data_IF_386942648827
#
_entry.id   IF_386942648827
#
_cell.length_a   1.000
_cell.length_b   1.000
_cell.length_c   1.000
_cell.angle_alpha   90.00
_cell.angle_beta   90.00
_cell.angle_gamma   90.00
#
_symmetry.space_group_name_H-M   'P 1'
#
loop_
_entity.id
_entity.type
_entity.pdbx_description
1 polymer ?
#
# COMPACT_ATOMS: atom_id res chain seq x y z
N UNK A 1 16.84 -1.97 -11.00
CA UNK A 1 15.82 -1.54 -11.52
C UNK A 1 15.09 -2.35 -11.78
N UNK A 2 13.86 -2.47 -10.31
CA UNK A 2 12.25 -2.95 -11.24
C UNK A 2 11.24 -2.13 -12.16
N UNK A 3 10.26 -2.48 -12.25
CA UNK A 3 9.20 -1.11 -13.57
C UNK A 3 7.63 -1.61 -12.51
N UNK A 4 7.59 -0.35 -12.41
CA UNK A 4 6.11 0.05 -11.85
C UNK A 4 5.34 -0.63 -12.75
N UNK A 5 4.31 -2.01 -12.28
CA UNK A 5 3.49 -3.27 -13.41
C UNK A 5 2.00 -1.95 -13.86
N UNK A 6 2.20 -0.71 -13.31
CA UNK A 6 0.93 0.32 -13.94
C UNK A 6 1.47 1.40 -14.57
N UNK A 7 2.65 1.84 -14.66
CA UNK A 7 2.68 2.81 -15.52
C UNK A 7 4.32 2.53 -15.98
N UNK A 8 5.12 1.72 -15.22
CA UNK A 8 6.73 1.03 -16.37
C UNK A 8 7.49 1.86 -15.93
N UNK A 9 7.01 3.33 -14.54
CA UNK A 9 8.24 3.89 -14.54
C UNK A 9 9.15 3.08 -13.21
N UNK A 10 10.65 3.53 -13.14
CA UNK A 10 11.43 2.56 -12.44
C UNK A 10 11.13 2.72 -11.25
N UNK A 11 11.50 1.61 -10.11
CA UNK A 11 11.39 1.86 -8.98
C UNK A 11 12.71 0.59 -8.53
N UNK A 12 13.02 1.11 -7.23
CA UNK A 12 14.28 0.50 -6.50
C UNK A 12 14.21 -1.20 -6.41
N UNK A 13 15.03 -2.03 -6.49
CA UNK A 13 15.13 -3.44 -6.35
C UNK A 13 15.15 -3.93 -5.19
N UNK A 14 15.35 -3.38 -4.05
CA UNK A 14 15.09 -3.44 -3.02
C UNK A 14 13.76 -2.90 -2.40
N UNK A 15 12.65 -2.32 -2.97
CA UNK A 15 11.55 -2.11 -2.57
C UNK A 15 10.72 -3.22 -2.46
N UNK A 16 10.35 -3.44 -1.60
CA UNK A 16 9.37 -4.94 -1.26
C UNK A 16 7.94 -4.98 -2.20
N UNK A 17 7.59 -3.45 -3.06
CA UNK A 17 6.61 -3.66 -3.58
C UNK A 17 6.61 -3.65 -5.32
N UNK A 18 5.83 -3.75 -6.37
CA UNK A 18 5.98 -3.40 -7.88
C UNK A 18 5.53 -2.79 -8.40
N UNK A 19 4.64 -1.44 -7.88
CA UNK A 19 3.99 -0.36 -8.24
C UNK A 19 4.49 0.98 -7.32
N UNK A 20 4.68 1.74 -7.83
CA UNK A 20 5.09 3.41 -8.00
C UNK A 20 3.99 3.68 -7.12
N UNK A 21 4.96 4.71 -6.27
CA UNK A 21 4.27 5.97 -5.21
C UNK A 21 2.47 6.06 -5.71
N UNK A 22 2.70 6.86 -6.92
CA UNK A 22 1.33 7.30 -7.38
C UNK A 22 0.32 6.84 -7.72
N UNK A 23 0.39 5.64 -8.43
CA UNK A 23 0.05 4.40 -8.93
C UNK A 23 -0.41 3.71 -7.80
N UNK A 24 0.05 3.56 -6.72
CA UNK A 24 -0.25 2.72 -4.91
C UNK A 24 -1.26 3.79 -4.93
N UNK A 25 -1.03 5.35 -4.56
CA UNK A 25 -2.21 6.10 -3.94
C UNK A 25 -3.39 6.42 -4.88
N UNK A 26 -3.52 6.31 -6.30
CA UNK A 26 -4.28 6.15 -7.09
C UNK A 26 -5.29 5.51 -6.90
N UNK A 27 -4.91 4.01 -7.35
CA UNK A 27 -5.92 2.75 -6.51
C UNK A 27 -6.29 2.62 -5.33
N UNK A 28 -5.49 2.63 -4.10
CA UNK A 28 -5.98 2.52 -2.56
C UNK A 28 -6.16 3.61 -1.91
N UNK A 29 -5.57 4.63 -2.24
CA UNK A 29 -5.87 5.96 -1.31
C UNK A 29 -4.41 5.99 -0.65
N UNK A 30 -4.40 7.13 -0.13
CA UNK A 30 -2.69 7.26 0.55
C UNK A 30 -3.14 6.55 1.76
N UNK A 31 -4.20 6.16 2.74
CA UNK A 31 -4.29 5.48 4.38
C UNK A 31 -3.63 4.32 4.00
N UNK A 32 -4.35 3.65 2.62
CA UNK A 32 -4.42 2.22 2.22
C UNK A 32 -2.86 1.45 2.27
N UNK A 33 -2.79 2.63 1.17
CA UNK A 33 -0.88 2.55 0.25
C UNK A 33 0.08 2.39 1.34
N UNK A 34 -0.05 3.36 2.63
CA UNK A 34 0.75 3.34 3.81
C UNK A 34 0.75 2.08 4.37
N UNK A 35 -0.48 1.37 4.78
CA UNK A 35 -0.69 0.49 5.60
C UNK A 35 0.38 -0.73 5.25
N UNK A 36 -0.01 -0.88 3.34
CA UNK A 36 0.22 -1.89 2.96
C UNK A 36 1.95 -1.72 2.99
N UNK A 37 2.23 -0.46 2.83
CA UNK A 37 3.91 -0.44 2.78
C UNK A 37 4.36 -1.07 3.95
N UNK A 38 3.71 -0.60 5.35
CA UNK A 38 4.48 -0.95 6.60
C UNK A 38 4.21 -2.47 6.30
N UNK A 39 2.91 -3.10 6.68
CA UNK A 39 2.64 -4.29 6.59
C UNK A 39 3.81 -5.17 5.58
N UNK A 40 4.19 -4.79 4.34
CA UNK A 40 5.05 -5.44 3.78
C UNK A 40 6.63 -5.40 4.15
N UNK A 41 7.19 -4.29 4.65
CA UNK A 41 8.34 -3.84 5.49
C UNK A 41 8.51 -4.27 6.37
N UNK A 42 7.52 -4.50 7.23
CA UNK A 42 7.32 -6.06 8.68
C UNK A 42 7.83 -7.39 8.47
N UNK A 43 6.49 -7.47 7.35
CA UNK A 43 6.89 -9.20 6.84
C UNK A 43 8.08 -9.19 6.43
N UNK A 44 9.00 -8.21 5.81
CA UNK A 44 10.37 -8.62 5.55
C UNK A 44 11.79 -8.70 6.16
N UNK A 45 11.65 -8.00 7.27
CA UNK A 45 11.87 -7.45 8.17
C UNK A 45 11.65 -9.27 9.15
N UNK A 46 10.87 -9.78 9.35
CA UNK A 46 10.29 -10.89 10.06
C UNK A 46 10.75 -12.38 9.12
N UNK A 47 11.29 -12.18 7.58
CA UNK A 47 11.26 -13.10 7.14
C UNK A 47 9.85 -13.88 6.47
N UNK A 48 9.08 -12.89 6.38
CA UNK A 48 7.70 -13.99 6.73
C UNK A 48 7.33 -14.05 5.09
N UNK A 49 7.75 -12.69 4.01
CA UNK A 49 7.00 -12.83 2.63
C UNK A 49 7.40 -13.75 2.22
N UNK A 50 8.51 -14.96 2.64
CA UNK A 50 8.94 -16.04 1.44
C UNK A 50 7.74 -17.20 1.83
N UNK A 51 6.47 -16.92 1.34
CA UNK A 51 5.69 -18.09 1.20
C UNK A 51 5.77 -19.73 0.97
N UNK A 52 7.44 -20.00 0.66
CA UNK A 52 7.75 -20.92 0.11
C UNK A 52 7.26 -21.28 -1.64
N UNK A 53 8.54 -21.89 -2.18
CA UNK A 53 8.38 -21.88 -3.73
C UNK A 53 7.62 -23.60 -4.11
N UNK A 54 6.48 -23.18 -4.73
CA UNK A 54 5.68 -25.12 -4.55
C UNK A 54 6.26 -25.71 -5.69
N UNK A 55 7.97 -25.27 -6.15
CA UNK A 55 8.07 -26.24 -6.89
C UNK A 55 8.96 -27.49 -6.12
N UNK A 56 9.13 -27.35 -5.49
CA UNK A 56 10.49 -28.45 -4.75
C UNK A 56 9.12 -29.23 -3.90
N UNK A 57 9.11 -30.62 -4.13
CA UNK A 57 8.40 -31.50 -3.76
C UNK A 57 9.82 -32.39 -3.26
N UNK A 58 9.96 -32.61 -1.71
CA UNK A 58 11.13 -33.34 -1.40
C UNK A 58 11.54 -32.87 -0.28
N UNK A 59 11.96 -32.09 0.56
CA UNK A 59 12.82 -32.05 1.41
C UNK A 59 12.22 -32.05 3.21
N UNK A 60 12.28 -33.42 3.55
CA UNK A 60 12.60 -33.71 5.22
C UNK A 60 12.12 -32.86 5.91
N UNK A 61 11.48 -32.97 6.84
CA UNK A 61 11.17 -32.49 8.22
C UNK A 61 12.79 -32.20 9.28
N UNK A 62 12.96 -30.56 9.08
CA UNK A 62 14.08 -30.58 9.93
C UNK A 62 13.46 -30.45 11.46
N UNK A 63 13.34 -30.89 12.65
CA UNK A 63 13.51 -31.61 13.53
C UNK A 63 13.28 -30.21 14.68
N UNK A 64 12.59 -29.22 15.30
CA UNK A 64 12.34 -28.04 16.28
C UNK A 64 12.55 -28.82 17.22
N UNK A 65 13.42 -28.30 18.05
CA UNK A 65 13.21 -28.56 19.76
C UNK A 65 11.93 -28.68 20.51
N UNK A 66 11.39 -29.57 20.68
CA UNK A 66 10.09 -29.04 21.27
C UNK A 66 10.38 -28.92 22.69
N UNK A 67 9.78 -27.73 22.92
CA UNK A 67 9.50 -26.75 23.98
C UNK A 67 8.10 -27.67 24.49
N UNK A 68 8.41 -28.08 25.51
CA UNK A 68 7.37 -29.17 26.10
C UNK A 68 5.40 -28.66 26.57
N UNK A 69 4.64 -29.24 26.28
CA UNK A 69 3.62 -28.80 26.31
C UNK A 69 3.12 -29.56 27.52
N UNK A 70 2.48 -28.76 28.54
CA UNK A 70 1.62 -29.66 29.37
C UNK A 70 -0.25 -29.52 28.59
N UNK A 71 -0.42 -30.78 28.44
CA UNK A 71 -1.66 -31.39 27.81
C UNK A 71 -2.95 -31.50 28.86
N UNK A 72 -4.46 -31.77 28.77
CA UNK A 72 -5.49 -31.30 28.18
C UNK A 72 -6.71 -31.19 29.31
N UNK A 73 -7.93 -30.44 29.12
CA UNK A 73 -8.83 -30.66 29.38
C UNK A 73 -9.77 -29.82 28.22
N UNK A 74 -10.63 -30.02 27.43
CA UNK A 74 -12.66 -31.18 27.78
C UNK A 74 -13.35 -30.09 27.91
N UNK A 75 -13.99 -30.02 27.06
CA UNK A 75 -15.69 -29.54 27.36
C UNK A 75 -15.89 -27.89 26.58
N UNK A 76 -16.19 -27.55 25.77
CA UNK A 76 -17.46 -27.76 24.81
C UNK A 76 -18.18 -26.96 23.56
N UNK A 77 -18.74 -27.39 22.28
CA UNK A 77 -19.14 -26.69 21.58
C UNK A 77 -20.67 -25.85 21.97
N UNK A 78 -20.71 -24.29 21.49
CA UNK A 78 -21.72 -24.35 20.19
C UNK A 78 -21.00 -23.50 19.68
N UNK A 79 -21.27 -23.78 17.71
CA UNK A 79 -21.39 -22.87 16.96
C UNK A 79 -22.29 -21.98 17.24
N UNK A 80 -21.96 -20.44 16.92
CA UNK A 80 -22.54 -19.15 16.17
C UNK A 80 -22.07 -18.87 15.08
N UNK A 81 -22.34 -19.53 14.23
CA UNK A 81 -22.62 -18.48 12.75
C UNK A 81 -23.40 -17.84 12.64
N UNK A 82 -22.71 -16.82 12.71
CA UNK A 82 -23.15 -15.21 12.48
C UNK A 82 -24.05 -15.42 10.88
N UNK A 83 -25.46 -15.83 11.01
CA UNK A 83 -26.18 -15.54 9.92
C UNK A 83 -26.04 -14.49 9.51
N UNK A 84 -25.54 -14.26 8.08
CA UNK A 84 -25.52 -13.51 7.17
C UNK A 84 -26.72 -13.00 7.29
N UNK A 85 -28.08 -12.37 7.34
CA UNK A 85 -29.01 -11.76 6.91
C UNK A 85 -28.76 -11.61 5.08
N UNK A 86 -29.26 -11.73 4.71
CA UNK A 86 -29.62 -11.10 2.98
C UNK A 86 -30.26 -9.80 3.44
N UNK A 87 -29.29 -9.10 3.35
CA UNK A 87 -29.36 -7.44 3.13
C UNK A 87 -30.85 -7.36 2.81
N UNK A 88 -32.03 -6.63 2.62
CA UNK A 88 -32.91 -6.12 1.67
C UNK A 88 -32.54 -6.07 0.43
N UNK A 89 -33.63 -6.72 -0.30
CA UNK A 89 -33.31 -6.21 -1.66
C UNK A 89 -33.62 -4.79 -2.07
N UNK A 90 -33.19 -3.70 -1.83
CA UNK A 90 -32.95 -2.66 -2.38
C UNK A 90 -33.66 -2.40 -3.93
N UNK A 91 -35.00 -2.34 -4.05
CA UNK A 91 -35.47 -1.66 -5.13
C UNK A 91 -35.03 -0.84 -5.13
N UNK A 92 -34.13 -0.69 -6.24
CA UNK A 92 -33.49 0.39 -7.09
C UNK A 92 -34.68 0.87 -8.19
N UNK A 93 -35.08 1.90 -7.79
CA UNK A 93 -35.85 3.00 -8.75
C UNK A 93 -34.70 3.60 -9.80
N UNK A 94 -34.91 3.40 -10.63
CA UNK A 94 -34.71 4.06 -12.06
C UNK A 94 -34.25 5.57 -11.56
N UNK A 95 -32.94 5.78 -11.47
CA UNK A 95 -32.66 7.53 -11.25
C UNK A 95 -32.95 8.43 -12.30
N UNK A 96 -34.07 8.98 -12.15
CA UNK A 96 -34.50 10.41 -13.22
C UNK A 96 -33.09 10.84 -13.62
N UNK A 97 -32.68 10.85 -15.44
CA UNK A 97 -32.04 11.53 -15.60
C UNK A 97 -32.35 13.23 -15.73
N UNK A 98 -31.55 13.49 -14.63
CA UNK A 98 -31.40 15.24 -15.07
C UNK A 98 -30.29 15.63 -15.66
N UNK A 99 -30.92 15.73 -17.03
CA UNK A 99 -29.56 16.13 -17.93
C UNK A 99 -29.32 17.81 -16.92
N UNK A 100 -28.01 17.82 -16.57
CA UNK A 100 -27.53 18.92 -15.61
C UNK A 100 -26.88 19.79 -16.95
N UNK A 101 -27.11 20.88 -16.93
CA UNK A 101 -26.52 21.67 -18.19
C UNK A 101 -25.16 21.82 -17.97
N UNK A 102 -24.40 21.96 -18.84
CA UNK A 102 -23.06 22.06 -18.80
C UNK A 102 -22.84 23.93 -18.94
N UNK A 103 -22.20 24.09 -17.57
CA UNK A 103 -22.22 25.24 -17.42
C UNK A 103 -20.28 25.33 -17.98
N UNK A 104 -20.57 26.04 -19.46
CA UNK A 104 -18.92 26.46 -20.04
C UNK A 104 -18.51 27.67 -19.18
N UNK A 105 -17.76 27.34 -18.01
CA UNK A 105 -16.89 28.41 -17.73
C UNK A 105 -15.32 28.70 -17.87
N UNK A 106 -16.00 28.89 -19.08
CA UNK A 106 -14.29 29.76 -19.84
C UNK A 106 -14.01 31.07 -18.78
N UNK A 107 -13.13 30.23 -18.36
CA UNK A 107 -12.50 31.77 -17.10
C UNK A 107 -11.35 31.54 -17.51
N UNK A 108 -10.22 32.10 -17.93
CA UNK A 108 -8.86 32.72 -18.29
C UNK A 108 -8.00 32.47 -17.29
N UNK A 109 -6.41 31.82 -16.92
CA UNK A 109 -5.84 32.38 -16.27
C UNK A 109 -4.63 33.20 -17.52
N UNK A 110 -5.22 34.37 -17.34
CA UNK A 110 -4.27 35.56 -17.73
C UNK A 110 -3.06 35.52 -16.29
N UNK A 111 -2.20 35.47 -16.20
CA UNK A 111 -0.97 36.21 -15.63
C UNK A 111 -0.54 36.21 -13.92
N UNK A 112 0.33 35.21 -13.95
CA UNK A 112 1.47 36.02 -13.53
C UNK A 112 3.41 35.29 -12.97
N UNK A 113 3.68 36.04 -13.79
CA UNK A 113 5.09 36.19 -14.31
C UNK A 113 5.85 35.78 -12.98
N UNK A 114 6.40 34.36 -13.43
CA UNK A 114 8.17 34.54 -12.46
C UNK A 114 8.89 35.94 -12.47
N UNK A 115 9.19 36.12 -11.08
CA UNK A 115 10.35 36.86 -10.48
C UNK A 115 10.65 36.39 -9.28
N UNK A 116 11.64 35.86 -9.27
CA UNK A 116 12.69 35.34 -7.66
C UNK A 116 13.99 35.04 -8.38
N UNK A 117 14.94 36.02 -7.94
CA UNK A 117 15.94 36.44 -8.73
C UNK A 117 17.22 36.07 -6.91
N UNK A 118 17.48 35.10 -7.34
CA UNK A 118 19.06 35.35 -6.72
C UNK A 118 19.04 35.07 -4.40
N UNK A 119 19.53 33.86 -4.34
CA UNK A 119 20.28 33.66 -2.88
C UNK A 119 21.41 33.46 -2.92
N UNK A 120 21.83 35.12 -3.00
CA UNK A 120 23.51 34.68 -2.97
C UNK A 120 24.24 33.65 -1.77
N UNK A 121 24.99 32.96 -2.07
CA UNK A 121 25.48 31.64 -1.55
C UNK A 121 27.02 32.59 -0.80
N UNK A 122 27.01 33.24 0.27
CA UNK A 122 28.74 33.51 0.49
C UNK A 122 28.97 32.59 0.98
N UNK A 123 29.61 31.96 0.37
CA UNK A 123 31.02 31.30 0.60
C UNK A 123 32.04 31.86 1.44
N UNK A 124 31.66 31.54 3.16
CA UNK A 124 32.74 31.63 4.32
C UNK A 124 33.10 30.40 5.37
N UNK A 125 34.19 29.33 4.55
CA UNK A 125 34.78 28.79 5.04
C UNK A 125 36.46 28.32 4.83
N UNK A 126 37.12 28.97 4.73
CA UNK A 126 38.12 27.99 5.48
C UNK A 126 39.01 28.62 6.43
N UNK A 127 38.72 28.21 8.34
CA UNK A 127 39.73 28.31 9.18
C UNK A 127 39.74 27.02 9.76
N UNK A 128 41.20 26.31 9.37
CA UNK A 128 42.24 26.81 9.85
C UNK A 128 42.50 26.95 11.45
N UNK A 129 42.45 25.43 11.95
CA UNK A 129 43.89 25.34 13.01
C UNK A 129 42.87 24.23 14.00
N UNK A 130 44.15 22.89 13.68
CA UNK A 130 45.15 22.60 14.27
C UNK A 130 45.05 21.42 15.64
#
# INVERSE_FOLDING_TARGET
MKKCIYCTTEIPNESVIDFCHPCGISVWGEKMFKAIIENMESAQEEGHLYQGSVTDSEQKPKEQPQLEAPTPQESQPPQTEPQLQPSPQEHFQPIPSQSQEIIDNSQDPEQSATLSPEMEITDDNPDSKL
#
